data_IF_898747062114
#
_entry.id   IF_898747062114
#
_cell.length_a   1.000
_cell.length_b   1.000
_cell.length_c   1.000
_cell.angle_alpha   90.00
_cell.angle_beta   90.00
_cell.angle_gamma   90.00
#
_symmetry.space_group_name_H-M   'P 1'
#
loop_
_entity.id
_entity.type
_entity.pdbx_description
1 polymer ?
#
# COMPACT_ATOMS: atom_id res chain seq x y z
N UNK A 1 -9.54 -41.49 62.95
CA UNK A 1 -8.82 -40.59 61.65
C UNK A 1 -10.05 -39.64 60.87
N UNK A 2 -9.43 -38.21 61.42
CA UNK A 2 -10.63 -37.26 61.01
C UNK A 2 -9.82 -37.05 59.44
N UNK A 3 -11.20 -36.63 58.51
CA UNK A 3 -10.87 -36.11 57.52
C UNK A 3 -11.42 -34.77 57.10
N UNK A 4 -10.61 -33.92 57.25
CA UNK A 4 -10.68 -32.40 57.04
C UNK A 4 -11.86 -31.97 55.79
N UNK A 5 -12.26 -30.97 55.91
CA UNK A 5 -13.43 -30.90 55.10
C UNK A 5 -12.69 -30.14 53.69
N UNK A 6 -12.93 -30.54 52.61
CA UNK A 6 -12.39 -29.66 51.52
C UNK A 6 -13.09 -28.18 51.56
N UNK A 7 -12.56 -27.46 51.61
CA UNK A 7 -12.80 -25.79 51.22
C UNK A 7 -13.14 -25.68 49.67
N UNK A 8 -14.22 -25.02 49.71
CA UNK A 8 -14.90 -24.77 48.17
C UNK A 8 -14.78 -23.99 47.83
N UNK A 9 -14.42 -24.08 46.37
CA UNK A 9 -13.96 -23.27 44.94
C UNK A 9 -14.93 -21.60 44.91
N UNK A 10 -15.80 -21.35 46.00
CA UNK A 10 -16.82 -20.71 46.11
C UNK A 10 -16.33 -18.87 45.80
N UNK A 11 -15.05 -18.64 47.01
CA UNK A 11 -15.25 -17.48 47.25
C UNK A 11 -14.13 -16.26 46.11
N UNK A 12 -13.07 -17.16 45.00
CA UNK A 12 -12.57 -16.47 44.04
C UNK A 12 -13.32 -15.74 43.43
N UNK A 13 -14.40 -15.25 43.33
CA UNK A 13 -15.29 -14.97 42.36
C UNK A 13 -15.96 -13.04 42.75
N UNK A 14 -15.99 -13.16 44.02
CA UNK A 14 -16.42 -11.92 44.60
C UNK A 14 -15.62 -10.92 44.08
N UNK A 15 -15.76 -9.80 43.68
CA UNK A 15 -15.71 -8.21 43.03
C UNK A 15 -14.42 -8.51 42.51
N UNK A 16 -14.10 -8.69 41.14
CA UNK A 16 -13.77 -7.61 40.19
C UNK A 16 -15.05 -6.96 40.04
N UNK A 17 -14.43 -5.72 40.69
CA UNK A 17 -15.42 -4.28 39.69
C UNK A 17 -14.90 -4.35 38.52
N UNK A 18 -15.70 -4.02 37.41
CA UNK A 18 -15.63 -4.17 35.74
C UNK A 18 -15.09 -2.60 36.00
N UNK A 19 -13.77 -2.75 35.54
CA UNK A 19 -13.15 -1.21 35.09
C UNK A 19 -14.18 -0.84 34.48
N UNK A 20 -14.83 1.05 34.97
CA UNK A 20 -15.13 2.07 34.53
C UNK A 20 -15.44 1.95 33.19
N UNK A 21 -16.12 2.10 32.32
CA UNK A 21 -16.14 2.47 31.30
C UNK A 21 -15.12 3.35 30.81
N UNK A 22 -13.81 3.05 29.72
CA UNK A 22 -13.03 4.06 29.65
C UNK A 22 -13.66 5.39 28.92
N UNK A 23 -13.87 6.09 30.07
CA UNK A 23 -14.41 7.62 29.47
C UNK A 23 -13.45 7.90 28.35
N UNK A 24 -14.68 8.06 26.81
CA UNK A 24 -13.97 8.01 25.67
C UNK A 24 -12.60 9.22 25.54
N UNK A 25 -11.59 8.62 25.56
CA UNK A 25 -10.32 9.63 25.34
C UNK A 25 -11.26 10.75 24.35
N UNK A 26 -12.02 11.78 24.98
CA UNK A 26 -12.16 12.85 24.39
C UNK A 26 -11.53 13.20 23.08
N UNK A 27 -11.77 13.09 22.18
CA UNK A 27 -11.40 13.28 20.59
C UNK A 27 -10.57 14.80 20.68
N UNK A 28 -9.37 14.64 21.11
CA UNK A 28 -8.82 16.04 21.14
C UNK A 28 -9.48 16.65 19.15
N UNK A 29 -9.60 17.82 19.43
CA UNK A 29 -10.57 18.57 18.54
C UNK A 29 -9.73 18.65 17.63
N UNK A 30 -9.92 17.86 16.26
CA UNK A 30 -9.32 18.29 14.88
C UNK A 30 -9.16 19.14 14.56
N UNK A 31 -8.12 19.56 14.54
CA UNK A 31 -7.83 21.27 13.74
C UNK A 31 -8.23 20.96 12.35
N UNK A 32 -9.30 22.10 11.99
CA UNK A 32 -10.05 22.15 10.61
C UNK A 32 -9.31 21.36 9.74
N UNK A 33 -10.79 19.93 9.50
CA UNK A 33 -10.30 18.50 9.15
C UNK A 33 -9.57 19.13 7.74
N UNK A 34 -8.36 18.59 7.04
CA UNK A 34 -7.72 18.76 6.08
C UNK A 34 -9.13 18.73 4.95
N UNK A 35 -8.61 19.50 3.70
CA UNK A 35 -9.89 18.92 2.66
C UNK A 35 -9.61 17.81 2.54
N UNK A 36 -10.56 16.81 1.62
CA UNK A 36 -10.33 15.44 1.38
C UNK A 36 -9.02 15.64 -0.05
N UNK A 37 -8.49 14.57 -0.20
CA UNK A 37 -7.68 14.72 -1.58
C UNK A 37 -8.23 14.61 -2.69
N UNK A 38 -8.09 15.32 -3.25
CA UNK A 38 -8.04 15.66 -4.77
C UNK A 38 -8.02 13.89 -5.75
N UNK A 39 -6.82 14.22 -5.63
CA UNK A 39 -5.32 13.23 -6.75
C UNK A 39 -5.34 12.23 -5.65
N UNK A 40 -5.19 10.96 -5.75
CA UNK A 40 -3.76 9.84 -5.32
C UNK A 40 -3.01 9.05 -6.59
N UNK A 41 -2.00 9.23 -6.80
CA UNK A 41 -0.97 8.30 -7.35
C UNK A 41 0.01 7.48 -6.79
N UNK A 42 -0.12 6.08 -6.67
CA UNK A 42 0.56 5.15 -6.41
C UNK A 42 1.54 4.30 -7.62
N UNK A 43 3.03 5.27 -7.06
CA UNK A 43 3.90 4.85 -7.95
C UNK A 43 4.50 3.69 -7.31
N UNK A 44 4.31 2.36 -8.22
CA UNK A 44 4.41 1.23 -7.36
C UNK A 44 5.86 0.76 -8.13
N UNK A 45 6.72 0.16 -7.99
CA UNK A 45 7.83 -0.69 -8.40
C UNK A 45 8.19 -2.03 -7.70
N UNK A 46 8.06 -3.45 -8.76
CA UNK A 46 7.92 -4.56 -7.77
C UNK A 46 9.44 -4.43 -7.54
N UNK A 47 9.71 -5.30 -6.30
CA UNK A 47 11.06 -6.32 -5.96
C UNK A 47 12.21 -4.97 -6.08
N UNK A 48 12.15 -3.96 -4.84
CA UNK A 48 13.04 -2.87 -4.59
C UNK A 48 13.28 -3.19 -3.00
N UNK A 49 14.81 -3.28 -2.73
CA UNK A 49 15.22 -3.44 -1.58
C UNK A 49 15.76 -2.53 -1.33
N UNK A 50 15.70 -1.74 -0.18
CA UNK A 50 16.47 -0.85 0.69
C UNK A 50 17.72 -0.32 0.13
N UNK A 51 19.02 -1.56 -0.09
CA UNK A 51 20.20 -1.23 -0.97
C UNK A 51 20.01 -0.73 -2.38
N UNK A 52 19.29 -1.13 -3.03
CA UNK A 52 19.21 -1.18 -4.08
C UNK A 52 18.15 0.21 -4.67
N UNK A 53 17.23 0.83 -3.48
CA UNK A 53 16.75 2.03 -3.81
C UNK A 53 17.51 3.63 -3.32
N UNK A 54 18.81 3.00 -2.33
CA UNK A 54 19.95 4.05 -1.51
C UNK A 54 21.16 3.84 -3.10
N UNK A 55 21.25 3.26 -3.71
CA UNK A 55 22.06 3.06 -4.44
C UNK A 55 21.57 3.35 -5.98
N UNK A 56 20.85 3.61 -6.65
CA UNK A 56 20.46 3.54 -7.62
C UNK A 56 19.93 5.73 -7.53
N UNK A 57 20.33 5.74 -8.90
CA UNK A 57 20.40 7.28 -9.23
C UNK A 57 19.27 7.90 -9.66
N UNK A 58 17.99 8.15 -8.75
CA UNK A 58 16.23 7.91 -8.64
C UNK A 58 16.53 9.88 -8.63
N UNK A 59 17.08 11.15 -9.44
CA UNK A 59 16.72 12.25 -8.98
C UNK A 59 15.20 12.94 -8.65
N UNK A 60 14.89 12.31 -9.78
CA UNK A 60 13.36 12.88 -9.67
C UNK A 60 12.27 12.32 -8.40
N UNK A 61 12.28 10.87 -8.08
CA UNK A 61 12.30 10.22 -6.77
C UNK A 61 12.32 10.60 -5.43
N UNK A 62 14.12 10.95 -5.73
CA UNK A 62 14.56 12.11 -4.34
C UNK A 62 13.61 12.86 -4.27
N UNK A 63 13.59 14.00 -5.36
CA UNK A 63 13.23 15.24 -4.71
C UNK A 63 11.64 14.98 -4.39
N UNK A 64 11.25 14.10 -5.25
CA UNK A 64 9.32 13.82 -4.89
C UNK A 64 9.59 13.65 -3.29
N UNK A 65 10.45 12.76 -2.91
CA UNK A 65 10.24 12.49 -1.30
C UNK A 65 10.86 13.09 -0.38
N UNK A 66 11.39 14.08 -0.59
CA UNK A 66 12.18 15.56 0.34
C UNK A 66 11.30 16.08 -0.18
N UNK A 67 10.34 16.12 -0.56
CA UNK A 67 9.09 17.26 -0.46
C UNK A 67 8.25 16.38 0.25
N UNK A 68 8.38 14.99 1.18
CA UNK A 68 7.37 14.55 1.86
C UNK A 68 7.66 13.56 3.32
N UNK A 69 7.29 12.51 3.10
CA UNK A 69 7.37 11.29 4.46
C UNK A 69 8.44 10.29 3.36
N UNK A 70 9.37 9.75 3.82
CA UNK A 70 10.00 8.42 3.59
C UNK A 70 10.23 7.49 4.70
N UNK A 71 10.29 6.44 4.63
CA UNK A 71 10.52 5.18 5.67
C UNK A 71 11.35 3.93 4.50
N UNK A 72 12.57 4.07 5.17
CA UNK A 72 13.48 2.84 5.02
C UNK A 72 13.68 1.53 6.09
N UNK A 73 12.48 1.42 6.44
CA UNK A 73 12.01 0.78 7.85
C UNK A 73 10.89 -0.07 7.68
N UNK A 74 10.33 -0.06 6.71
CA UNK A 74 8.45 -0.50 6.32
C UNK A 74 8.82 -2.00 6.01
N UNK A 75 8.30 -2.63 7.13
CA UNK A 75 7.93 -4.09 6.88
C UNK A 75 6.91 -4.43 6.23
N UNK A 76 6.91 -5.31 5.06
CA UNK A 76 6.20 -6.43 4.05
C UNK A 76 5.53 -7.26 5.03
N UNK A 77 4.56 -8.01 4.82
CA UNK A 77 3.99 -9.24 5.06
C UNK A 77 4.65 -10.19 4.34
N UNK A 78 4.23 -11.65 5.42
CA UNK A 78 4.97 -12.82 5.05
C UNK A 78 3.26 -13.76 4.13
N UNK A 79 3.90 -14.29 2.67
CA UNK A 79 5.53 -14.56 2.40
C UNK A 79 5.84 -13.33 1.94
N UNK A 80 7.05 -12.94 1.44
CA UNK A 80 7.51 -11.81 0.90
C UNK A 80 7.64 -12.08 -0.80
N UNK A 81 6.51 -11.91 -1.47
CA UNK A 81 5.82 -12.50 -2.58
C UNK A 81 5.15 -11.75 -3.41
N UNK A 82 5.05 -11.43 -4.30
CA UNK A 82 4.16 -10.09 -4.79
C UNK A 82 2.72 -10.61 -4.43
N UNK A 83 2.34 -11.25 -5.07
CA UNK A 83 0.67 -11.20 -4.88
C UNK A 83 -0.05 -10.69 -3.34
N UNK A 84 0.88 -11.91 -2.30
CA UNK A 84 0.29 -10.87 -1.06
C UNK A 84 0.52 -9.97 -0.56
N UNK A 85 1.34 -9.29 -0.80
CA UNK A 85 2.34 -8.22 -0.94
C UNK A 85 1.16 -7.13 -1.11
N UNK A 86 1.02 -6.67 -2.62
CA UNK A 86 0.29 -5.96 -3.31
C UNK A 86 -1.10 -5.71 -2.59
N UNK A 87 -1.30 -7.50 -2.45
CA UNK A 87 -3.18 -7.33 -1.85
C UNK A 87 -2.83 -6.62 -0.73
N UNK A 88 -1.92 -6.85 0.22
CA UNK A 88 -1.77 -6.32 1.20
C UNK A 88 -1.95 -4.90 1.18
N UNK A 89 -1.14 -4.22 0.63
CA UNK A 89 -1.12 -2.66 0.23
C UNK A 89 -2.50 -2.05 0.10
N UNK A 90 -3.28 -2.55 -0.92
CA UNK A 90 -4.52 -2.37 -1.34
C UNK A 90 -6.06 -2.91 -0.28
N UNK A 91 -5.39 -3.60 0.82
CA UNK A 91 -6.36 -3.85 1.21
C UNK A 91 -6.39 -3.61 2.87
N UNK A 92 -5.16 -3.23 3.08
CA UNK A 92 -5.25 -2.60 4.67
C UNK A 92 -5.04 -3.90 5.54
N UNK A 93 -4.86 -5.07 5.13
CA UNK A 93 -4.79 -6.60 6.04
C UNK A 93 -3.57 -7.16 5.27
N UNK A 94 -3.68 -8.40 6.12
CA UNK A 94 -2.52 -9.07 6.00
C UNK A 94 -3.00 -10.43 5.13
N UNK A 95 -2.24 -12.03 4.67
CA UNK A 95 -2.61 -12.96 4.04
C UNK A 95 -3.19 -13.97 4.81
N UNK A 96 -3.17 -13.74 6.29
CA UNK A 96 -4.15 -13.99 6.99
C UNK A 96 -5.59 -13.68 7.15
N UNK A 97 -5.83 -12.36 6.80
CA UNK A 97 -7.47 -11.60 6.45
C UNK A 97 -7.68 -12.09 5.14
N UNK A 98 -6.97 -11.43 4.12
CA UNK A 98 -7.39 -11.57 3.11
C UNK A 98 -7.33 -12.73 2.07
N UNK A 99 -6.49 -13.73 2.67
CA UNK A 99 -6.54 -14.97 2.11
C UNK A 99 -5.60 -15.34 0.59
N UNK A 100 -4.98 -14.30 0.16
CA UNK A 100 -3.73 -14.36 -0.79
C UNK A 100 -2.77 -14.72 -0.93
N UNK A 101 -1.91 -15.74 -0.45
CA UNK A 101 -1.17 -16.25 0.17
C UNK A 101 -0.29 -16.71 -0.72
N UNK A 102 -0.30 -16.74 -2.51
CA UNK A 102 0.97 -17.11 -3.09
C UNK A 102 0.29 -16.40 -4.22
N UNK A 103 1.50 -16.43 -5.52
CA UNK A 103 1.05 -15.93 -7.01
C UNK A 103 0.11 -16.49 -7.62
N UNK A 104 -0.89 -17.59 -7.00
CA UNK A 104 -1.16 -18.69 -8.15
C UNK A 104 -2.87 -18.36 -7.41
N UNK A 105 -3.02 -17.38 -6.65
CA UNK A 105 -4.32 -17.31 -6.07
C UNK A 105 -5.44 -16.99 -7.35
N UNK A 106 -6.38 -16.95 -7.23
CA UNK A 106 -7.35 -16.54 -7.42
C UNK A 106 -8.85 -16.76 -7.26
N UNK A 107 -9.85 -16.20 -7.14
CA UNK A 107 -11.38 -15.82 -6.39
C UNK A 107 -12.02 -17.75 -6.61
N UNK A 108 -11.39 -17.90 -7.78
CA UNK A 108 -12.08 -19.75 -6.98
C UNK A 108 -11.21 -20.60 -6.66
N UNK A 109 -9.78 -20.39 -6.71
CA UNK A 109 -8.59 -21.11 -6.40
C UNK A 109 -7.78 -20.62 -5.35
N UNK A 110 -8.21 -20.61 -3.91
CA UNK A 110 -6.93 -20.32 -2.82
C UNK A 110 -7.22 -21.68 -2.15
N UNK A 111 -5.92 -21.16 -0.76
CA UNK A 111 -5.80 -22.25 0.22
C UNK A 111 -6.74 -21.67 1.30
N UNK A 112 -6.69 -20.48 1.57
CA UNK A 112 -7.27 -19.76 2.71
C UNK A 112 -8.09 -19.02 1.98
N UNK A 113 -9.73 -18.81 2.41
CA UNK A 113 -10.63 -18.39 2.67
C UNK A 113 -10.14 -17.16 3.02
N UNK A 114 -10.59 -15.89 2.20
CA UNK A 114 -10.42 -14.66 3.13
C UNK A 114 -11.78 -14.60 4.17
N UNK A 115 -11.54 -13.63 5.60
CA UNK A 115 -12.25 -13.86 6.66
C UNK A 115 -13.99 -12.76 6.45
N UNK A 116 -13.72 -12.30 4.83
CA UNK A 116 -14.91 -11.23 5.00
C UNK A 116 -14.48 -11.10 2.88
N UNK A 117 -15.73 -11.38 2.58
CA UNK A 117 -15.59 -11.05 0.79
C UNK A 117 -16.92 -10.02 0.17
N UNK A 118 -17.31 -9.86 -0.67
CA UNK A 118 -18.38 -9.39 -1.16
C UNK A 118 -19.33 -10.22 -1.87
N UNK A 119 -20.10 -10.51 -2.32
CA UNK A 119 -20.77 -11.44 -3.19
C UNK A 119 -20.17 -12.40 -4.14
N UNK A 120 -19.08 -12.10 -5.14
CA UNK A 120 -18.32 -12.07 -6.04
C UNK A 120 -16.95 -12.97 -5.34
N UNK A 121 -16.37 -13.08 -3.67
CA UNK A 121 -15.32 -13.69 -3.15
C UNK A 121 -14.68 -12.89 -3.26
N UNK A 122 -14.60 -11.19 -3.25
CA UNK A 122 -13.60 -10.68 -3.25
C UNK A 122 -13.00 -9.79 -1.50
N UNK A 123 -12.16 -9.74 -1.30
CA UNK A 123 -11.59 -8.90 -0.18
C UNK A 123 -11.86 -7.72 -0.37
N UNK A 124 -12.43 -7.16 0.57
CA UNK A 124 -12.60 -5.42 0.71
C UNK A 124 -11.49 -4.66 0.28
N UNK A 125 -11.05 -4.24 -1.11
CA UNK A 125 -9.96 -3.28 -1.06
C UNK A 125 -10.51 -1.49 -1.31
N UNK A 126 -9.07 -0.96 -1.32
CA UNK A 126 -9.33 0.56 -1.41
C UNK A 126 -10.17 0.66 -2.50
N UNK A 127 -10.40 0.35 -3.80
CA UNK A 127 -11.34 0.38 -4.84
C UNK A 127 -12.94 0.44 -4.82
N UNK A 128 -12.92 -0.80 -3.78
CA UNK A 128 -14.63 -1.28 -3.81
C UNK A 128 -14.96 -0.09 -2.21
N UNK A 129 -14.19 -0.32 -1.41
CA UNK A 129 -14.37 0.71 -0.60
C UNK A 129 -15.00 2.50 -0.55
N UNK A 130 -13.61 2.42 -1.58
CA UNK A 130 -13.85 4.04 -2.12
C UNK A 130 -14.80 3.86 -2.75
N UNK A 131 -15.14 3.31 -3.79
CA UNK A 131 -16.53 3.37 -4.69
C UNK A 131 -17.71 3.45 -3.65
N UNK A 132 -17.67 2.44 -3.00
CA UNK A 132 -19.09 2.77 -2.35
C UNK A 132 -19.35 3.65 -1.00
N UNK A 133 -18.23 4.37 -0.90
CA UNK A 133 -18.59 5.91 0.17
C UNK A 133 -18.22 7.16 -0.84
N UNK A 134 -17.96 7.16 -2.26
CA UNK A 134 -17.57 8.02 -2.98
C UNK A 134 -17.72 7.55 -4.44
N UNK A 135 -19.25 7.34 -4.79
CA UNK A 135 -19.52 6.51 -6.27
C UNK A 135 -19.34 7.38 -7.22
N UNK A 136 -18.67 8.71 -7.10
CA UNK A 136 -17.97 10.04 -7.96
C UNK A 136 -16.45 9.21 -8.23
N UNK A 137 -15.73 8.94 -7.18
CA UNK A 137 -14.47 8.73 -7.46
C UNK A 137 -14.11 7.76 -8.87
N UNK A 138 -13.16 8.42 -9.27
CA UNK A 138 -12.30 7.55 -10.60
C UNK A 138 -11.49 7.33 -10.62
N UNK A 139 -11.37 5.45 -10.98
CA UNK A 139 -10.39 4.84 -10.15
C UNK A 139 -9.65 3.80 -11.19
N UNK A 140 -8.52 4.01 -11.72
CA UNK A 140 -7.71 3.02 -12.69
C UNK A 140 -6.43 2.41 -12.07
N UNK A 141 -6.14 1.43 -12.56
CA UNK A 141 -5.03 0.25 -12.28
C UNK A 141 -4.43 -0.37 -13.50
N UNK A 142 -3.35 0.36 -13.32
CA UNK A 142 -1.93 -0.16 -14.76
C UNK A 142 -1.23 -0.61 -13.99
N UNK A 143 -0.67 -2.06 -15.19
CA UNK A 143 0.25 -3.07 -14.37
C UNK A 143 0.34 -3.63 -15.65
N UNK A 144 1.43 -4.41 -15.28
CA UNK A 144 2.37 -4.98 -16.46
C UNK A 144 2.54 -6.90 -16.13
N UNK A 145 2.25 -7.54 -15.06
CA UNK A 145 2.41 -8.64 -14.58
C UNK A 145 0.73 -8.97 -14.47
N UNK A 146 0.46 -10.20 -15.30
CA UNK A 146 -1.32 -10.31 -15.29
C UNK A 146 -1.79 -11.11 -14.06
N UNK A 147 -1.46 -11.76 -13.30
CA UNK A 147 -1.86 -12.17 -11.78
C UNK A 147 -2.17 -11.20 -11.00
N UNK A 148 -1.69 -9.71 -11.39
CA UNK A 148 -1.79 -8.65 -9.82
C UNK A 148 -2.88 -8.19 -9.97
N UNK A 149 -4.02 -8.49 -10.55
CA UNK A 149 -5.82 -7.91 -10.76
C UNK A 149 -6.29 -8.82 -10.19
N UNK A 150 -6.14 -10.28 -9.88
CA UNK A 150 -6.75 -11.08 -9.58
C UNK A 150 -7.31 -10.57 -7.93
N UNK A 151 -6.95 -9.74 -7.24
CA UNK A 151 -7.48 -9.99 -6.29
C UNK A 151 -8.13 -8.96 -5.89
N UNK A 152 -9.08 -8.24 -6.82
CA UNK A 152 -9.83 -6.82 -7.37
C UNK A 152 -10.82 -7.43 -8.24
N UNK A 153 -12.44 -6.98 -7.46
CA UNK A 153 -12.70 -6.59 -8.07
C UNK A 153 -12.93 -5.59 -9.18
N UNK A 154 -12.87 -6.54 -10.50
CA UNK A 154 -12.83 -5.28 -11.36
C UNK A 154 -14.01 -3.99 -12.13
N UNK A 155 -15.23 -4.52 -11.39
CA UNK A 155 -16.14 -3.51 -11.59
C UNK A 155 -16.09 -1.85 -10.54
N UNK A 156 -15.12 -2.36 -10.00
CA UNK A 156 -14.47 -1.02 -8.87
C UNK A 156 -13.70 -0.01 -9.48
N UNK A 157 -13.00 -0.34 -10.91
CA UNK A 157 -12.41 0.15 -11.79
C UNK A 157 -12.78 0.73 -13.12
N UNK A 158 -12.66 2.22 -12.89
CA UNK A 158 -13.45 2.91 -14.35
C UNK A 158 -11.96 2.36 -15.71
N UNK A 159 -11.31 2.28 -15.39
CA UNK A 159 -9.80 2.05 -15.93
C UNK A 159 -9.20 1.02 -15.88
N UNK A 160 -8.82 0.12 -16.84
CA UNK A 160 -7.33 -0.57 -16.69
C UNK A 160 -6.78 -0.60 -18.18
N UNK A 161 -5.36 -0.84 -17.71
CA UNK A 161 -4.58 -0.72 -18.13
C UNK A 161 -3.63 -1.98 -18.23
N UNK A 162 -3.33 -2.78 -18.89
CA UNK A 162 -2.17 -4.18 -19.33
C UNK A 162 -1.49 -4.16 -20.56
N UNK A 163 0.12 -4.02 -19.82
CA UNK A 163 0.94 -4.81 -20.96
C UNK A 163 1.40 -5.35 -20.92
N UNK A 164 2.30 -6.07 -21.54
CA UNK A 164 2.75 -6.93 -21.66
C UNK A 164 4.36 -7.19 -21.41
N UNK A 165 5.61 -8.15 -21.46
CA UNK A 165 6.49 -8.40 -21.04
C UNK A 165 7.22 -7.12 -20.69
N UNK A 166 6.85 -6.61 -19.81
CA UNK A 166 7.70 -5.70 -18.76
C UNK A 166 7.70 -4.49 -19.46
N UNK A 167 6.87 -4.25 -20.51
CA UNK A 167 6.53 -2.72 -21.02
C UNK A 167 5.73 -2.28 -19.83
N UNK A 168 6.00 -0.94 -19.46
CA UNK A 168 5.47 -0.21 -18.48
C UNK A 168 5.51 1.42 -18.79
N UNK A 169 6.18 1.78 -19.92
CA UNK A 169 6.16 3.07 -20.52
C UNK A 169 4.71 3.77 -20.67
N UNK A 170 3.88 2.96 -21.34
CA UNK A 170 3.08 3.66 -22.00
C UNK A 170 1.74 3.49 -20.85
N UNK A 171 2.09 2.94 -20.08
CA UNK A 171 1.32 3.37 -18.79
C UNK A 171 1.08 4.30 -18.05
N UNK A 172 2.64 5.21 -17.90
CA UNK A 172 2.69 6.58 -17.67
C UNK A 172 1.97 7.56 -18.39
N UNK A 173 1.76 7.14 -19.29
CA UNK A 173 1.26 8.10 -20.63
C UNK A 173 -0.52 8.17 -20.47
N UNK A 174 -1.30 6.65 -20.24
CA UNK A 174 -2.23 6.60 -20.06
C UNK A 174 -2.69 6.71 -18.69
N UNK A 175 -1.90 6.72 -17.37
CA UNK A 175 -2.45 7.16 -16.30
C UNK A 175 -2.31 8.87 -16.29
N UNK A 176 -1.32 9.56 -16.77
CA UNK A 176 -1.56 10.86 -17.27
C UNK A 176 -2.71 11.60 -17.95
N UNK A 177 -3.26 10.48 -18.91
CA UNK A 177 -4.33 11.11 -19.66
C UNK A 177 -5.53 10.69 -19.05
N UNK A 178 -5.66 9.29 -18.12
CA UNK A 178 -6.40 9.61 -17.38
C UNK A 178 -6.67 10.86 -15.95
N UNK A 179 -5.89 10.95 -15.43
CA UNK A 179 -6.10 12.14 -14.66
C UNK A 179 -6.16 13.33 -15.34
N UNK A 180 -6.28 13.72 -16.76
CA UNK A 180 -6.30 15.04 -17.22
C UNK A 180 -7.81 14.67 -17.79
N UNK A 181 -8.73 13.91 -18.04
CA UNK A 181 -9.85 13.53 -18.57
C UNK A 181 -10.87 13.77 -17.41
N UNK A 182 -10.20 13.13 -15.98
CA UNK A 182 -10.92 13.28 -14.49
C UNK A 182 -10.74 14.04 -13.67
N UNK A 183 -9.78 15.12 -14.27
CA UNK A 183 -9.25 16.40 -13.09
C UNK A 183 -9.92 17.03 -12.37
N UNK A 184 -11.66 17.00 -12.45
CA UNK A 184 -12.77 17.49 -11.92
C UNK A 184 -13.44 16.44 -10.61
N UNK A 185 -12.92 15.08 -10.56
CA UNK A 185 -13.41 14.14 -9.75
C UNK A 185 -12.02 13.75 -8.57
N UNK A 186 -12.58 13.25 -7.91
CA UNK A 186 -11.43 12.48 -6.72
C UNK A 186 -10.89 11.38 -7.72
N UNK A 187 -9.80 11.30 -8.17
CA UNK A 187 -9.10 9.92 -8.43
C UNK A 187 -8.12 9.04 -7.81
N UNK A 188 -7.97 8.16 -7.58
CA UNK A 188 -6.83 6.81 -7.63
C UNK A 188 -6.62 6.61 -8.51
N UNK A 189 -5.38 6.57 -8.42
CA UNK A 189 -4.41 5.63 -10.06
C UNK A 189 -3.12 4.57 -9.42
N UNK A 190 -3.16 4.16 -9.55
CA UNK A 190 -2.52 2.57 -9.58
C UNK A 190 -1.89 2.17 -10.51
N UNK A 191 -0.27 2.57 -10.41
CA UNK A 191 0.55 2.52 -11.53
C UNK A 191 1.58 1.72 -11.28
N UNK A 192 1.88 0.37 -11.35
CA UNK A 192 2.39 -0.38 -11.20
C UNK A 192 3.70 -1.21 -12.82
N UNK A 193 4.89 -1.55 -12.22
CA UNK A 193 5.92 -2.30 -12.80
C UNK A 193 6.63 -3.10 -12.37
N UNK A 194 6.69 -4.13 -13.03
CA UNK A 194 7.02 -5.75 -12.49
C UNK A 194 8.80 -5.18 -13.40
N UNK A 195 9.07 -4.67 -14.23
CA UNK A 195 10.09 -4.82 -14.36
C UNK A 195 11.84 -5.02 -13.64
N UNK A 196 11.54 -4.40 -12.74
CA UNK A 196 12.61 -4.28 -11.59
C UNK A 196 12.58 -5.30 -11.17
N UNK A 197 11.73 -6.01 -10.54
CA UNK A 197 11.72 -7.29 -10.38
C UNK A 197 12.11 -8.30 -11.20
N UNK A 198 11.56 -8.30 -12.08
CA UNK A 198 12.56 -9.41 -13.01
C UNK A 198 13.79 -9.04 -13.54
N UNK A 199 14.43 -7.64 -13.17
CA UNK A 199 16.01 -7.63 -13.80
C UNK A 199 16.48 -7.95 -12.38
N UNK A 200 16.18 -8.00 -11.21
CA UNK A 200 16.82 -8.88 -9.85
C UNK A 200 16.47 -10.42 -10.31
N UNK A 201 15.29 -11.06 -10.48
CA UNK A 201 15.66 -11.99 -10.97
C UNK A 201 16.22 -12.80 -11.77
N UNK A 202 16.35 -11.80 -13.12
CA UNK A 202 17.54 -12.29 -14.48
C UNK A 202 18.97 -12.11 -14.49
N UNK A 203 19.22 -10.53 -13.44
CA UNK A 203 20.76 -10.83 -13.56
C UNK A 203 21.02 -10.81 -11.26
N UNK A 204 20.76 -11.18 -10.71
CA UNK A 204 20.49 -10.94 -9.67
C UNK A 204 20.26 -9.68 -8.67
N UNK A 205 19.63 -9.29 -7.43
CA UNK A 205 19.31 -8.38 -6.51
C UNK A 205 20.80 -7.79 -6.72
N UNK A 206 20.96 -6.56 -6.12
CA UNK A 206 22.04 -5.63 -6.44
C UNK A 206 23.06 -5.76 -7.52
N UNK A 207 22.25 -6.52 -8.58
CA UNK A 207 23.43 -6.38 -9.88
C UNK A 207 23.06 -4.74 -10.66
N UNK A 208 24.19 -4.42 -11.40
CA UNK A 208 24.36 -3.04 -12.03
C UNK A 208 23.29 -3.34 -13.02
N UNK A 209 22.40 -4.01 -13.81
CA UNK A 209 21.30 -4.51 -14.27
C UNK A 209 19.97 -4.02 -13.43
N UNK A 210 20.13 -5.12 -12.44
CA UNK A 210 19.14 -4.38 -11.41
C UNK A 210 18.99 -2.81 -11.05
N UNK A 211 20.41 -2.35 -10.63
CA UNK A 211 20.03 -0.85 -10.15
C UNK A 211 19.72 -0.34 -11.36
N UNK A 212 20.14 -0.45 -12.65
CA UNK A 212 19.83 0.48 -13.55
C UNK A 212 18.14 0.52 -14.43
N UNK A 213 17.46 -0.79 -13.63
CA UNK A 213 16.17 -0.56 -14.50
C UNK A 213 15.27 0.33 -13.30
N UNK A 214 15.89 0.31 -11.77
CA UNK A 214 15.65 1.40 -10.94
C UNK A 214 15.84 2.91 -11.72
N UNK A 215 16.62 3.05 -11.97
CA UNK A 215 17.08 4.02 -12.57
C UNK A 215 16.16 4.84 -14.21
N UNK A 216 16.06 3.84 -14.84
CA UNK A 216 15.08 3.37 -16.27
C UNK A 216 13.69 4.23 -15.47
N UNK A 217 13.29 3.61 -14.57
CA UNK A 217 11.85 4.11 -13.89
C UNK A 217 11.95 5.22 -13.28
N UNK A 218 13.18 5.71 -13.09
CA UNK A 218 13.01 7.37 -12.30
C UNK A 218 12.93 8.41 -13.36
N UNK A 219 13.12 8.09 -14.60
CA UNK A 219 12.99 8.67 -15.75
C UNK A 219 11.55 8.85 -16.34
N UNK A 220 10.73 7.80 -16.23
CA UNK A 220 9.15 7.52 -16.47
C UNK A 220 8.07 8.83 -15.15
N UNK A 221 8.54 8.46 -14.46
CA UNK A 221 8.41 8.81 -13.00
C UNK A 221 8.64 10.58 -13.05
N UNK A 222 9.91 10.56 -13.55
CA UNK A 222 9.97 12.55 -13.98
C UNK A 222 8.93 12.92 -14.98
N UNK A 223 9.00 12.17 -16.17
CA UNK A 223 8.44 12.42 -17.04
C UNK A 223 6.83 12.85 -16.59
N UNK A 224 6.56 11.78 -16.11
CA UNK A 224 5.08 12.36 -15.17
C UNK A 224 5.02 13.22 -14.03
N UNK A 225 5.82 13.38 -13.63
CA UNK A 225 5.36 14.27 -12.61
C UNK A 225 6.15 15.93 -13.48
N UNK A 226 6.65 16.15 -14.83
CA UNK A 226 7.04 17.00 -15.17
C UNK A 226 5.51 17.68 -16.06
N UNK A 227 5.08 16.89 -16.65
CA UNK A 227 3.36 16.58 -17.25
C UNK A 227 2.96 17.24 -16.20
N UNK A 228 2.58 16.34 -15.12
CA UNK A 228 1.56 16.86 -14.13
C UNK A 228 1.52 18.85 -13.59
N UNK A 229 3.14 18.96 -13.67
CA UNK A 229 3.37 20.05 -12.96
C UNK A 229 2.99 21.18 -14.18
N UNK A 230 3.08 20.82 -15.66
CA UNK A 230 2.66 21.89 -16.66
C UNK A 230 1.42 21.81 -16.77
N UNK A 231 0.52 21.05 -16.71
CA UNK A 231 -0.85 20.77 -16.56
C UNK A 231 -1.66 21.36 -14.94
N UNK A 232 -1.02 21.88 -14.20
CA UNK A 232 -1.35 22.41 -12.78
C UNK A 232 -2.04 21.34 -12.03
N UNK A 233 -1.81 20.03 -11.72
CA UNK A 233 -1.92 18.79 -11.04
C UNK A 233 -1.46 18.61 -10.13
N UNK A 234 -0.08 18.61 -9.77
CA UNK A 234 0.85 18.24 -9.11
C UNK A 234 0.70 18.59 -7.41
N UNK A 235 0.53 20.11 -7.78
CA UNK A 235 0.28 20.58 -6.21
C UNK A 235 -0.91 20.25 -5.79
N UNK A 236 -1.67 19.43 -6.11
CA UNK A 236 -3.29 18.80 -5.62
C UNK A 236 -3.24 17.13 -5.28
N UNK A 237 -1.83 16.93 -6.04
CA UNK A 237 -2.08 15.39 -6.18
C UNK A 237 -1.35 15.17 -5.04
N UNK A 238 -1.71 13.36 -4.30
CA UNK A 238 -0.66 12.56 -3.38
C UNK A 238 -0.02 12.09 -3.93
N UNK A 239 1.09 11.44 -3.76
CA UNK A 239 1.98 10.39 -4.16
C UNK A 239 2.71 9.50 -3.34
N UNK A 240 2.31 8.42 -3.63
CA UNK A 240 2.87 7.19 -2.67
C UNK A 240 3.85 6.39 -3.46
N UNK A 241 4.99 6.37 -2.98
CA UNK A 241 6.01 5.29 -3.58
C UNK A 241 6.12 3.76 -2.82
N UNK A 242 5.89 2.85 -3.64
CA UNK A 242 5.56 1.85 -2.97
C UNK A 242 6.41 0.43 -3.76
N UNK A 243 6.47 -0.62 -2.81
CA UNK A 243 7.31 -1.72 -3.15
C UNK A 243 6.78 -2.39 -2.07
N UNK A 244 6.35 -4.13 -2.75
CA UNK A 244 5.80 -4.80 -2.09
C UNK A 244 6.70 -6.19 -1.50
N UNK A 245 8.16 -6.13 -1.91
CA UNK A 245 9.53 -6.66 -1.39
C UNK A 245 10.77 -6.55 -1.87
N UNK A 246 11.48 -7.05 -1.23
CA UNK A 246 12.84 -6.71 -1.21
C UNK A 246 13.46 -8.38 -2.45
N UNK A 247 14.71 -8.74 -2.64
CA UNK A 247 15.31 -9.38 -2.92
C UNK A 247 16.60 -10.00 -2.79
N UNK A 248 17.14 -11.49 -2.69
CA UNK A 248 18.46 -11.31 -2.50
C UNK A 248 18.62 -12.30 -3.42
N UNK A 249 20.12 -12.13 -4.00
CA UNK A 249 20.63 -13.38 -4.55
C UNK A 249 19.69 -13.51 -6.45
N UNK A 250 19.29 -14.08 -6.82
CA UNK A 250 17.81 -14.29 -7.81
C UNK A 250 16.87 -14.52 -7.33
N UNK A 251 16.21 -14.03 -5.93
CA UNK A 251 14.59 -14.28 -5.76
C UNK A 251 14.61 -13.97 -4.52
N UNK A 252 13.38 -13.94 -4.44
CA UNK A 252 12.98 -13.51 -2.78
C UNK A 252 11.39 -14.52 -1.84
N UNK A 253 11.07 -14.20 -1.44
CA UNK A 253 9.42 -15.28 -0.59
C UNK A 253 9.83 -15.32 0.75
N UNK A 254 11.16 -15.27 1.42
CA UNK A 254 11.86 -15.61 2.69
C UNK A 254 11.86 -14.67 3.53
N UNK A 255 13.03 -14.51 4.33
CA UNK A 255 12.54 -13.68 5.94
C UNK A 255 13.97 -12.83 6.30
N UNK A 256 14.37 -12.77 5.26
CA UNK A 256 16.02 -11.82 4.88
C UNK A 256 15.72 -10.27 5.24
N UNK A 257 16.60 -9.70 5.79
CA UNK A 257 16.31 -7.76 5.78
C UNK A 257 16.32 -7.65 4.75
N UNK A 258 17.00 -8.25 3.48
CA UNK A 258 16.72 -7.58 2.15
C UNK A 258 15.42 -7.61 1.45
N UNK A 259 14.51 -8.57 1.97
CA UNK A 259 12.94 -9.38 1.35
C UNK A 259 12.52 -8.61 2.16
N UNK A 260 12.13 -8.76 3.67
CA UNK A 260 11.28 -8.13 4.49
C UNK A 260 11.25 -6.39 4.68
N UNK A 261 12.43 -5.75 3.97
CA UNK A 261 12.12 -4.39 4.79
C UNK A 261 12.42 -3.76 2.88
N UNK A 262 11.47 -2.50 3.06
CA UNK A 262 11.51 -1.74 1.91
C UNK A 262 11.11 -0.47 1.98
N UNK A 263 11.43 0.31 1.06
CA UNK A 263 11.01 1.82 1.06
C UNK A 263 9.73 1.98 0.86
N UNK A 264 9.02 2.87 1.89
CA UNK A 264 7.86 3.50 1.54
C UNK A 264 7.91 5.24 1.68
N UNK A 265 6.59 5.58 0.63
CA UNK A 265 7.14 7.41 0.71
C UNK A 265 5.72 7.55 0.36
N UNK A 266 5.44 9.29 1.13
CA UNK A 266 4.38 9.51 0.56
C UNK A 266 4.43 11.32 0.73
N UNK A 267 4.09 11.81 -0.22
CA UNK A 267 4.06 13.62 -0.18
C UNK A 267 3.22 13.65 -1.06
N UNK A 268 2.82 14.88 -0.94
CA UNK A 268 1.08 16.27 -1.10
C UNK A 268 0.73 16.65 -0.12
N UNK A 269 -0.36 17.63 -0.33
CA UNK A 269 -0.99 18.49 0.17
C UNK A 269 -1.33 17.79 1.63
N UNK A 270 -0.69 18.44 3.21
CA UNK A 270 -0.79 18.11 4.14
C UNK A 270 -0.11 17.59 4.94
N UNK A 271 0.42 16.71 3.68
CA UNK A 271 1.81 15.95 4.48
C UNK A 271 3.66 16.19 4.51
N UNK A 272 3.58 15.87 6.13
CA UNK A 272 4.64 17.18 6.38
C UNK A 272 6.05 16.01 5.60
N UNK A 273 7.03 17.78 5.62
CA UNK A 273 8.14 17.43 4.42
C UNK A 273 9.06 16.94 5.43
N UNK A 274 10.22 16.58 4.49
CA UNK A 274 11.41 16.18 5.10
C UNK A 274 11.49 14.88 6.17
N UNK A 275 10.49 14.56 6.10
CA UNK A 275 10.50 13.72 7.86
C UNK A 275 11.05 11.96 6.98
N UNK A 276 11.45 11.50 8.23
CA UNK A 276 12.20 10.20 8.02
C UNK A 276 11.66 9.26 8.66
N UNK A 277 10.55 8.58 8.63
CA UNK A 277 9.93 7.69 9.48
C UNK A 277 10.63 6.63 10.57
N UNK A 278 10.81 6.71 11.70
CA UNK A 278 11.42 5.67 12.75
C UNK A 278 10.36 4.84 12.90
N UNK A 279 9.25 5.15 13.57
CA UNK A 279 8.51 4.41 13.83
C UNK A 279 8.03 3.25 13.23
N UNK A 280 7.55 1.85 13.70
CA UNK A 280 7.37 0.59 12.80
C UNK A 280 6.10 1.27 12.00
N UNK A 281 6.52 0.81 10.60
CA UNK A 281 5.73 0.98 9.62
C UNK A 281 5.60 -0.71 8.60
N UNK A 282 4.71 -0.51 7.82
CA UNK A 282 4.16 -2.07 7.44
C UNK A 282 3.31 -1.58 5.94
N UNK A 283 3.25 -2.56 5.18
CA UNK A 283 2.79 -2.45 3.87
C UNK A 283 1.04 -2.27 4.06
N UNK A 284 0.68 -3.44 5.02
CA UNK A 284 -0.68 -2.89 5.20
C UNK A 284 -1.26 -1.74 5.80
N UNK A 285 -0.64 -0.56 6.15
CA UNK A 285 -0.64 0.91 6.51
C UNK A 285 -1.04 1.65 5.42
N UNK A 286 -1.05 1.45 3.98
CA UNK A 286 -0.83 1.91 3.07
C UNK A 286 -2.50 2.13 2.83
N UNK A 287 -3.24 1.58 2.68
CA UNK A 287 -4.79 1.52 2.34
C UNK A 287 -5.58 2.22 3.55
N UNK A 288 -5.02 2.21 4.43
CA UNK A 288 -5.36 3.01 5.96
C UNK A 288 -5.19 4.61 5.58
N UNK A 289 -3.55 4.96 5.01
CA UNK A 289 -3.21 6.55 5.02
C UNK A 289 -3.87 6.73 3.61
N UNK A 290 -4.61 6.05 2.29
CA UNK A 290 -5.33 6.06 1.55
C UNK A 290 -7.00 6.83 1.79
N UNK A 291 -7.48 5.73 2.60
CA UNK A 291 -8.77 5.99 3.26
C UNK A 291 -8.98 7.40 4.50
N UNK A 292 -7.51 7.55 4.23
CA UNK A 292 -7.60 8.78 5.85
C UNK A 292 -7.73 10.57 4.77
N UNK A 293 -6.53 10.14 3.33
CA UNK A 293 -6.67 11.28 2.53
C UNK A 293 -7.78 11.04 2.18
N UNK A 294 -8.72 10.21 1.75
CA UNK A 294 -10.08 10.56 0.98
C UNK A 294 -11.22 11.07 1.96
N UNK A 295 -11.17 10.83 3.33
CA UNK A 295 -11.81 10.94 4.54
C UNK A 295 -12.96 9.40 4.55
N UNK A 296 -12.18 8.57 4.29
CA UNK A 296 -13.22 7.58 4.54
C UNK A 296 -13.10 6.44 5.34
N UNK A 297 -13.93 6.27 6.22
CA UNK A 297 -13.50 5.13 7.23
C UNK A 297 -13.10 3.35 6.78
N UNK A 298 -11.82 3.28 7.38
CA UNK A 298 -11.53 1.95 7.17
C UNK A 298 -12.76 0.76 7.56
N UNK A 299 -12.75 -0.34 6.72
CA UNK A 299 -13.35 -1.55 7.46
C UNK A 299 -12.92 -1.75 8.55
N UNK A 300 -14.08 -2.79 9.26
CA UNK A 300 -13.50 -3.36 10.52
C UNK A 300 -12.41 -4.21 10.67
N UNK A 301 -12.30 -5.28 9.42
CA UNK A 301 -11.59 -6.53 8.86
C UNK A 301 -10.50 -5.95 8.51
N UNK A 302 -9.99 -4.27 8.58
CA UNK A 302 -8.71 -3.82 7.80
C UNK A 302 -7.79 -4.23 9.51
N UNK A 303 -7.05 -4.16 9.49
CA UNK A 303 -5.68 -4.13 10.60
C UNK A 303 -4.73 -3.09 10.43
N UNK A 304 -4.82 -2.35 9.06
CA UNK A 304 -3.60 -1.23 9.10
C UNK A 304 -4.03 -0.56 9.84
N UNK A 305 -2.88 0.77 10.06
CA UNK A 305 -3.52 1.85 10.81
C UNK A 305 -2.21 2.87 10.48
N UNK A 306 -2.61 4.27 10.98
CA UNK A 306 -2.20 5.42 9.96
C UNK A 306 -0.69 5.60 11.25
N UNK A 307 0.56 6.27 10.12
CA UNK A 307 1.59 6.82 11.20
C UNK A 307 1.11 8.14 11.35
N UNK A 308 1.23 7.87 13.04
CA UNK A 308 0.65 9.35 13.38
C UNK A 308 1.17 10.78 12.95
N UNK A 309 2.87 10.73 12.81
CA UNK A 309 3.59 11.97 12.49
C UNK A 309 3.56 12.32 10.90
N UNK A 310 2.62 11.49 9.69
CA UNK A 310 2.97 12.04 8.77
C UNK A 310 1.84 13.07 8.04
N UNK A 311 1.15 13.77 8.91
CA UNK A 311 0.20 14.51 8.35
C UNK A 311 0.55 15.87 9.31
N UNK A 312 0.54 16.84 8.50
CA UNK A 312 0.63 18.34 9.42
C UNK A 312 -0.48 18.74 10.08
#
# INVERSE_FOLDING_TARGET
RDVAPSRGLGDVYKRQTLPQPLQALTTKAFAAAPKRAKRIVLISLDGICVAGFKQAKTPHLDALLAEGVLSTKTRVVMPSVTLPNWTSHLTGSGPEQHGVTDNAWTVSKHKLPAIEKDNEGYYPSIFSVLKEAMPQIKTAFYYNWGPLINPYNRRHLDEIGFLEKDAYIENYEKAFNFLIENQQSPTLVFLYSVHTDHAGHQHKWMSPEYIHSIEEADVEIGKLLDKMKQEGLYEDTHFMFLTDHGGIEYGHGGVSVDEMIVPWGITGPKIVKGLKIEEPNNTVNTASVILRLFRVDQPACWTGEIPSTIFK
#
